data_IF_484490004918
#
_entry.id   IF_484490004918
#
_cell.length_a   1.000
_cell.length_b   1.000
_cell.length_c   1.000
_cell.angle_alpha   90.00
_cell.angle_beta   90.00
_cell.angle_gamma   90.00
#
_symmetry.space_group_name_H-M   'P 1'
#
loop_
_entity.id
_entity.type
_entity.pdbx_description
1 polymer ?
#
# COMPACT_ATOMS: atom_id res chain seq x y z
N UNK A 1 -0.86 -4.33 24.05
CA UNK A 1 0.64 -4.24 23.99
C UNK A 1 0.29 -3.18 22.36
N UNK A 2 0.67 -2.00 21.59
CA UNK A 2 0.43 -1.46 20.79
C UNK A 2 1.81 -1.81 19.91
N UNK A 3 1.71 -2.44 18.68
CA UNK A 3 2.94 -2.52 17.93
C UNK A 3 3.35 -0.72 16.93
N UNK A 4 4.60 -0.42 17.22
CA UNK A 4 4.72 0.24 16.65
C UNK A 4 5.59 0.72 15.21
N UNK A 5 6.29 1.93 15.05
CA UNK A 5 6.76 1.93 13.39
C UNK A 5 7.74 0.98 13.38
N UNK A 6 8.16 1.75 15.06
CA UNK A 6 10.14 0.85 14.57
C UNK A 6 10.13 -0.71 14.61
N UNK A 7 9.05 -1.20 15.46
CA UNK A 7 9.03 -2.93 15.01
C UNK A 7 8.39 -2.97 13.27
N UNK A 8 7.62 -2.13 12.92
CA UNK A 8 7.22 -2.81 11.50
C UNK A 8 8.36 -2.53 10.43
N UNK A 9 9.17 -1.20 11.21
CA UNK A 9 10.38 -1.16 10.01
C UNK A 9 11.70 -2.16 9.93
N UNK A 10 11.80 -2.73 11.50
CA UNK A 10 12.82 -3.55 11.86
C UNK A 10 12.31 -4.79 11.07
N UNK A 11 10.71 -5.29 11.05
CA UNK A 11 9.90 -6.47 10.74
C UNK A 11 10.49 -6.29 8.99
N UNK A 12 10.01 -5.49 8.16
CA UNK A 12 10.63 -5.21 7.41
C UNK A 12 11.92 -5.54 6.51
N UNK A 13 12.60 -4.83 7.89
CA UNK A 13 13.97 -5.34 7.24
C UNK A 13 14.32 -6.50 7.04
N UNK A 14 13.89 -7.63 7.84
CA UNK A 14 14.12 -9.50 8.21
C UNK A 14 13.20 -9.48 6.68
N UNK A 15 12.27 -9.30 6.42
CA UNK A 15 11.70 -10.06 5.05
C UNK A 15 11.04 -9.13 4.05
N UNK A 16 12.06 -8.90 3.18
CA UNK A 16 11.84 -7.71 2.67
C UNK A 16 10.96 -8.37 1.28
N UNK A 17 10.65 -9.35 0.98
CA UNK A 17 9.61 -10.14 0.10
C UNK A 17 8.23 -9.91 0.73
N UNK A 18 8.49 -9.55 2.00
CA UNK A 18 6.63 -9.68 2.72
C UNK A 18 6.46 -7.95 2.84
N UNK A 19 5.32 -8.27 2.51
CA UNK A 19 4.63 -6.78 2.47
C UNK A 19 3.87 -6.58 4.02
N UNK A 20 4.54 -5.92 4.63
CA UNK A 20 3.76 -5.80 5.55
C UNK A 20 2.31 -3.85 5.92
N UNK A 21 1.82 -4.02 7.00
CA UNK A 21 0.95 -3.22 7.21
C UNK A 21 0.74 -2.90 9.01
N UNK A 22 0.97 -1.57 9.11
CA UNK A 22 0.37 -1.31 10.91
C UNK A 22 -0.74 -0.53 10.81
N UNK A 23 -2.01 -1.58 10.93
CA UNK A 23 -2.77 -1.53 11.40
C UNK A 23 -4.14 -1.67 12.66
N UNK A 24 -4.18 0.01 13.11
CA UNK A 24 -4.49 -0.29 14.60
C UNK A 24 -3.50 -0.56 15.89
N UNK A 25 -1.94 -1.02 15.75
CA UNK A 25 -1.19 -0.79 16.45
C UNK A 25 -0.94 -2.84 16.28
N UNK A 26 -1.51 -3.50 15.20
CA UNK A 26 -1.47 -4.66 14.92
C UNK A 26 -0.26 -5.03 13.94
N UNK A 27 0.79 -5.56 13.19
CA UNK A 27 1.28 -5.46 12.05
C UNK A 27 0.54 -7.10 11.11
N UNK A 28 -0.31 -6.19 9.81
CA UNK A 28 -0.44 -7.43 9.22
C UNK A 28 0.65 -7.82 7.80
N UNK A 29 0.73 -9.13 7.50
CA UNK A 29 1.13 -9.30 6.29
C UNK A 29 0.29 -9.58 5.42
N UNK A 30 0.57 -8.63 4.31
CA UNK A 30 -0.10 -8.46 3.04
C UNK A 30 0.14 -10.15 2.38
N UNK A 31 -0.78 -10.67 1.96
CA UNK A 31 -0.90 -11.79 0.86
C UNK A 31 0.31 -11.56 -0.38
N UNK A 32 0.87 -12.17 -1.15
CA UNK A 32 1.43 -12.00 -2.18
C UNK A 32 0.14 -11.81 -3.53
N UNK A 33 0.29 -10.50 -4.18
CA UNK A 33 -0.32 -10.37 -5.12
C UNK A 33 -0.32 -11.19 -6.20
N UNK A 34 -1.62 -12.30 -6.67
CA UNK A 34 -1.11 -12.39 -7.76
C UNK A 34 -1.62 -12.03 -9.18
N UNK A 35 -0.91 -11.80 -10.65
CA UNK A 35 -0.40 -11.55 -11.57
C UNK A 35 -1.76 -11.15 -12.21
N UNK A 36 -2.68 -11.47 -11.32
CA UNK A 36 -4.73 -10.99 -11.90
C UNK A 36 -4.94 -10.09 -11.24
N UNK A 37 -4.68 -9.74 -10.06
CA UNK A 37 -4.43 -8.64 -9.16
C UNK A 37 -4.06 -7.48 -9.45
N UNK A 38 -2.97 -7.82 -9.84
CA UNK A 38 -2.01 -6.90 -10.03
C UNK A 38 -2.80 -6.32 -11.35
N UNK A 39 -3.07 -6.63 -12.44
CA UNK A 39 -3.24 -6.44 -13.58
C UNK A 39 -4.83 -5.52 -13.62
N UNK A 40 -6.06 -6.44 -12.85
CA UNK A 40 -6.84 -5.53 -12.42
C UNK A 40 -6.31 -4.39 -11.62
N UNK A 41 -5.40 -4.20 -10.91
CA UNK A 41 -5.05 -3.36 -10.16
C UNK A 41 -4.92 -2.02 -10.40
N UNK A 42 -4.09 -2.41 -11.92
CA UNK A 42 -3.41 -1.25 -13.02
C UNK A 42 -3.98 -0.58 -13.76
N UNK A 43 -5.00 -1.45 -14.28
CA UNK A 43 -6.47 -1.38 -15.27
C UNK A 43 -7.08 -0.19 -14.13
N UNK A 44 -7.59 -0.20 -13.07
CA UNK A 44 -8.27 0.48 -12.04
C UNK A 44 -7.47 1.77 -12.67
N UNK A 45 -5.98 1.96 -11.78
CA UNK A 45 -5.57 2.55 -11.46
C UNK A 45 -5.45 3.85 -12.92
N UNK A 46 -5.44 2.99 -13.92
CA UNK A 46 -4.90 3.42 -15.29
C UNK A 46 -6.15 4.20 -15.31
N UNK A 47 -7.46 4.04 -15.20
CA UNK A 47 -9.11 4.50 -15.39
C UNK A 47 -8.95 5.40 -14.75
N UNK A 48 -9.29 5.45 -13.43
CA UNK A 48 -9.00 6.85 -12.56
C UNK A 48 -8.14 7.69 -12.59
N UNK A 49 -7.12 7.56 -13.19
CA UNK A 49 -5.74 8.37 -13.56
C UNK A 49 -6.34 9.13 -14.59
N UNK A 50 -6.74 8.60 -16.28
CA UNK A 50 -7.21 9.23 -17.01
C UNK A 50 -8.58 10.70 -16.39
N UNK A 51 -9.11 10.21 -15.57
CA UNK A 51 -10.51 10.74 -14.79
C UNK A 51 -9.81 12.23 -13.94
N UNK A 52 -8.83 11.97 -13.47
CA UNK A 52 -8.25 12.43 -11.94
C UNK A 52 -7.37 13.74 -12.81
N UNK A 53 -6.46 13.72 -13.60
CA UNK A 53 -5.12 13.89 -14.26
C UNK A 53 -6.08 15.45 -14.97
N UNK A 54 -6.80 15.25 -16.35
CA UNK A 54 -7.37 16.36 -17.06
C UNK A 54 -7.82 17.18 -15.80
N UNK A 55 -8.39 16.86 -14.97
CA UNK A 55 -9.44 17.66 -13.81
C UNK A 55 -8.52 18.49 -13.20
N UNK A 56 -7.12 18.14 -13.14
CA UNK A 56 -6.24 18.50 -11.99
C UNK A 56 -6.46 18.47 -9.94
N UNK A 57 -7.38 17.19 -10.27
CA UNK A 57 -7.78 16.72 -8.79
C UNK A 57 -6.76 15.99 -7.69
N UNK A 58 -5.66 15.88 -8.38
CA UNK A 58 -4.77 15.25 -7.33
C UNK A 58 -3.71 14.30 -8.09
N UNK A 59 -3.30 13.23 -7.42
CA UNK A 59 -2.45 12.19 -7.64
C UNK A 59 -3.06 10.80 -7.07
N UNK A 60 -3.32 10.11 -8.27
CA UNK A 60 -3.92 8.16 -8.00
C UNK A 60 -2.42 7.85 -7.41
N UNK A 61 -2.28 6.79 -6.45
CA UNK A 61 -1.10 5.79 -6.08
C UNK A 61 -1.69 4.45 -6.06
N UNK A 62 -1.02 3.28 -6.51
CA UNK A 62 -1.26 2.37 -6.60
C UNK A 62 -0.95 1.73 -5.45
N UNK A 63 -1.39 0.63 -5.07
CA UNK A 63 -1.70 -0.48 -3.13
C UNK A 63 -0.18 -0.44 -2.58
N UNK A 64 0.87 -0.27 -3.84
CA UNK A 64 2.45 -0.35 -3.17
C UNK A 64 2.94 0.79 -2.59
N UNK A 65 1.83 2.04 -2.40
CA UNK A 65 2.53 3.14 -1.95
C UNK A 65 2.43 2.91 -0.36
N UNK A 66 3.04 3.13 0.79
CA UNK A 66 2.55 3.07 2.14
C UNK A 66 2.60 4.67 1.82
N UNK A 67 0.85 5.02 2.63
CA UNK A 67 0.10 5.39 2.95
C UNK A 67 0.77 5.84 4.67
N UNK A 68 1.32 6.88 5.00
CA UNK A 68 0.95 7.52 6.19
C UNK A 68 -0.11 8.35 6.46
N UNK A 69 -0.80 7.73 7.31
CA UNK A 69 -2.18 8.74 8.09
C UNK A 69 -1.76 9.68 9.46
N UNK A 70 -1.62 10.66 9.22
CA UNK A 70 -1.17 11.69 10.59
C UNK A 70 -2.28 11.42 11.14
N UNK A 71 -2.64 11.20 12.34
CA UNK A 71 -3.48 11.40 13.59
C UNK A 71 -3.63 12.88 14.08
#
# INVERSE_FOLDING_TARGET
MSLTIKDLEQLQSQNPDLRMELVEGNIIVMGPSDYESDEIGSRLLTFLNMWVMPRKLGRVTGSSLVLFCPV
#
